data_IF_098696468325
#
_entry.id   IF_098696468325
#
_cell.length_a   1.000
_cell.length_b   1.000
_cell.length_c   1.000
_cell.angle_alpha   90.00
_cell.angle_beta   90.00
_cell.angle_gamma   90.00
#
_symmetry.space_group_name_H-M   'P 1'
#
loop_
_entity.id
_entity.type
_entity.pdbx_description
1 polymer ?
#
# COMPACT_ATOMS: atom_id res chain seq x y z
N UNK A 1 -16.67 -29.82 3.43
CA UNK A 1 -17.24 -29.40 5.35
C UNK A 1 -16.15 -28.13 5.88
N UNK A 2 -17.05 -26.98 6.20
CA UNK A 2 -16.46 -26.06 6.91
C UNK A 2 -15.78 -26.55 8.26
N UNK A 3 -14.59 -26.06 8.68
CA UNK A 3 -13.80 -25.91 10.04
C UNK A 3 -13.92 -25.17 10.82
N UNK A 4 -14.53 -24.82 11.95
CA UNK A 4 -14.50 -23.96 12.66
C UNK A 4 -12.98 -23.90 12.80
N UNK A 5 -12.07 -22.67 12.97
CA UNK A 5 -10.52 -22.13 13.36
C UNK A 5 -10.37 -22.10 14.30
N UNK A 6 -9.53 -23.10 15.46
CA UNK A 6 -9.24 -22.60 16.25
C UNK A 6 -8.52 -21.78 16.93
N UNK A 7 -8.99 -20.56 17.51
CA UNK A 7 -7.96 -19.43 17.42
C UNK A 7 -7.42 -18.39 16.28
N UNK A 8 -8.77 -18.27 16.15
CA UNK A 8 -8.66 -17.10 14.81
C UNK A 8 -7.40 -16.38 15.31
N UNK A 9 -6.98 -15.84 13.59
CA UNK A 9 -5.52 -14.98 14.18
C UNK A 9 -6.85 -13.50 13.71
N UNK A 10 -6.74 -12.28 14.09
CA UNK A 10 -7.67 -11.53 13.71
C UNK A 10 -7.36 -10.62 11.80
N UNK A 11 -8.12 -11.12 11.38
CA UNK A 11 -7.60 -10.20 10.08
C UNK A 11 -8.13 -9.38 9.65
N UNK A 12 -7.24 -8.34 9.21
CA UNK A 12 -7.91 -6.81 9.08
C UNK A 12 -8.28 -7.29 7.67
N UNK A 13 -8.96 -7.06 6.37
CA UNK A 13 -8.62 -6.95 4.90
C UNK A 13 -9.95 -5.77 4.85
N UNK A 14 -8.94 -4.86 3.83
CA UNK A 14 -9.69 -3.90 3.15
C UNK A 14 -9.24 -3.36 1.81
N UNK A 15 -9.73 -2.93 1.27
CA UNK A 15 -10.12 -2.20 -0.54
C UNK A 15 -9.89 -0.45 0.04
N UNK A 16 -9.30 0.55 -0.15
CA UNK A 16 -9.08 1.40 -0.23
C UNK A 16 -8.72 1.56 -1.96
N UNK A 17 -9.34 3.30 -1.71
CA UNK A 17 -8.51 4.13 -3.02
C UNK A 17 -8.04 5.30 -2.40
N UNK A 18 -6.75 5.69 -2.23
CA UNK A 18 -6.69 6.74 -1.35
C UNK A 18 -6.31 7.83 -2.60
N UNK A 19 -6.48 9.05 -1.57
CA UNK A 19 -6.09 10.17 -2.23
C UNK A 19 -5.50 10.89 -1.96
N UNK A 20 -4.45 11.94 -2.52
CA UNK A 20 -3.90 12.19 -1.81
C UNK A 20 -3.81 13.83 -1.54
N UNK A 21 -4.09 14.15 -0.67
CA UNK A 21 -4.17 15.81 0.12
C UNK A 21 -3.41 16.87 -1.07
N UNK A 22 -2.20 15.97 -1.08
CA UNK A 22 -0.72 17.22 -1.65
C UNK A 22 -0.25 16.41 -2.64
N UNK A 23 0.56 17.32 -3.73
CA UNK A 23 1.55 16.61 -4.54
C UNK A 23 2.61 16.72 -4.20
N UNK A 24 3.74 16.30 -4.38
CA UNK A 24 4.94 16.25 -4.42
C UNK A 24 5.64 16.03 -2.67
N UNK A 25 4.70 15.75 -1.59
CA UNK A 25 5.11 16.14 0.09
C UNK A 25 4.97 14.47 0.41
N UNK A 26 5.76 13.99 1.24
CA UNK A 26 5.47 12.77 1.91
C UNK A 26 4.45 12.51 2.89
N UNK A 27 3.78 11.63 2.80
CA UNK A 27 2.61 11.59 3.71
C UNK A 27 2.27 10.38 4.02
N UNK A 28 2.57 10.35 5.71
CA UNK A 28 2.34 8.98 6.06
C UNK A 28 1.13 8.71 6.43
N UNK A 29 0.70 7.37 6.34
CA UNK A 29 -0.28 6.39 6.27
C UNK A 29 -0.42 5.17 7.84
N UNK A 30 -1.50 5.49 8.62
CA UNK A 30 -1.83 4.16 9.45
C UNK A 30 -2.58 2.87 8.99
N UNK A 31 -2.20 2.23 8.93
CA UNK A 31 -2.69 0.61 8.35
C UNK A 31 -3.97 -0.04 9.67
N UNK A 32 -3.99 0.59 10.37
CA UNK A 32 -5.13 0.29 11.31
C UNK A 32 -6.44 1.49 11.65
N UNK A 33 -5.77 1.99 11.65
CA UNK A 33 -7.23 3.34 11.23
C UNK A 33 -7.16 3.58 9.64
N UNK A 34 -6.25 3.50 9.01
CA UNK A 34 -6.88 3.05 7.04
C UNK A 34 -7.12 4.79 7.07
N UNK A 35 -5.51 5.48 7.54
CA UNK A 35 -6.12 6.87 7.05
C UNK A 35 -4.58 7.41 6.80
N UNK A 36 -4.64 8.73 6.95
CA UNK A 36 -3.33 9.80 6.22
C UNK A 36 -3.32 10.14 7.88
N UNK A 37 -2.23 10.05 8.36
CA UNK A 37 -1.69 11.13 9.62
C UNK A 37 -2.30 12.50 9.61
N UNK A 38 -2.04 13.10 10.50
CA UNK A 38 -1.96 14.36 11.28
C UNK A 38 -1.25 15.01 9.80
N UNK A 39 -1.32 16.39 9.39
CA UNK A 39 -2.80 17.05 9.22
C UNK A 39 -3.74 16.88 8.53
N UNK A 40 -3.22 15.36 7.77
CA UNK A 40 -4.28 15.11 6.64
C UNK A 40 -5.44 14.22 6.84
N UNK A 41 -5.03 13.39 7.83
CA UNK A 41 -6.29 12.47 8.57
C UNK A 41 -6.25 12.17 9.52
N UNK A 42 -6.58 11.07 10.31
CA UNK A 42 -6.83 10.68 11.64
C UNK A 42 -5.77 9.69 12.58
N UNK A 43 -5.04 9.25 11.24
CA UNK A 43 -3.78 8.24 11.37
C UNK A 43 -3.10 8.45 12.34
N UNK A 44 -2.46 7.78 13.37
CA UNK A 44 -2.02 8.15 14.57
C UNK A 44 -0.15 7.75 14.91
N UNK A 45 0.01 5.81 14.45
CA UNK A 45 1.26 5.49 13.71
C UNK A 45 1.65 5.30 12.25
N UNK A 46 2.54 6.20 11.62
CA UNK A 46 3.33 6.30 10.54
C UNK A 46 3.69 4.37 10.43
N UNK A 47 2.90 4.05 9.25
CA UNK A 47 3.46 2.46 8.91
C UNK A 47 3.99 2.53 8.15
N UNK A 48 3.65 3.63 7.14
CA UNK A 48 4.78 4.01 5.80
C UNK A 48 4.53 5.35 5.20
N UNK A 49 5.54 5.83 4.44
CA UNK A 49 5.29 7.19 3.93
C UNK A 49 4.78 7.12 2.36
N UNK A 50 3.98 7.71 1.91
CA UNK A 50 3.67 7.51 0.75
C UNK A 50 4.10 9.18 0.07
N UNK A 51 4.70 9.13 -1.40
CA UNK A 51 4.89 10.16 -2.12
C UNK A 51 4.41 10.55 -3.27
N UNK A 52 3.44 11.00 -4.17
CA UNK A 52 3.12 11.20 -5.52
C UNK A 52 3.35 12.34 -6.24
N UNK A 53 4.23 12.56 -6.99
CA UNK A 53 4.83 13.80 -8.14
C UNK A 53 4.20 13.43 -9.41
N UNK A 54 3.18 14.56 -9.59
CA UNK A 54 2.19 13.95 -10.74
C UNK A 54 2.29 15.63 -11.95
N UNK A 55 2.52 15.39 -12.74
CA UNK A 55 2.91 16.68 -14.08
C UNK A 55 1.96 16.52 -15.35
N UNK A 56 0.65 17.03 -15.78
CA UNK A 56 -0.14 16.86 -16.39
C UNK A 56 0.58 17.59 -17.82
N UNK A 57 0.54 16.96 -18.82
CA UNK A 57 0.93 16.90 -19.91
C UNK A 57 0.10 16.72 -21.25
N UNK A 58 -0.83 17.04 -21.00
CA UNK A 58 -2.41 17.26 -22.01
C UNK A 58 -3.31 17.18 -21.49
N UNK A 59 -4.95 17.80 -21.70
CA UNK A 59 -5.97 17.63 -20.88
C UNK A 59 -6.43 16.43 -20.60
N UNK A 60 -6.32 15.50 -21.18
CA UNK A 60 -6.10 13.94 -20.31
C UNK A 60 -4.94 12.68 -20.06
N UNK A 61 -4.59 13.64 -20.34
CA UNK A 61 -2.64 12.62 -19.72
C UNK A 61 -1.98 13.32 -19.25
N UNK A 62 -0.93 12.89 -18.42
CA UNK A 62 0.17 13.08 -17.82
C UNK A 62 0.86 12.30 -17.77
N UNK A 63 1.86 12.51 -16.53
CA UNK A 63 2.79 11.92 -16.07
C UNK A 63 3.24 11.60 -15.09
N UNK A 64 4.15 10.83 -13.88
CA UNK A 64 4.32 10.87 -12.55
C UNK A 64 4.70 9.64 -12.03
N UNK A 65 5.47 9.75 -10.85
CA UNK A 65 5.88 9.10 -10.08
C UNK A 65 5.11 8.62 -8.42
N UNK A 66 5.20 7.28 -8.21
CA UNK A 66 4.91 7.20 -6.66
C UNK A 66 6.39 6.37 -5.78
N UNK A 67 6.28 7.24 -4.76
CA UNK A 67 7.28 6.76 -3.98
C UNK A 67 7.02 5.87 -2.63
N UNK A 68 7.32 4.98 -1.89
CA UNK A 68 6.87 4.53 -0.53
C UNK A 68 7.80 4.32 0.06
N UNK A 69 8.13 4.55 1.30
CA UNK A 69 9.15 4.29 2.06
C UNK A 69 8.26 3.86 3.29
N UNK A 70 9.47 2.78 4.17
CA UNK A 70 9.33 2.42 5.71
C UNK A 70 10.24 3.09 6.42
N UNK A 71 10.43 2.54 7.41
CA UNK A 71 11.30 2.54 8.69
C UNK A 71 12.77 1.14 8.11
N UNK A 72 13.62 1.61 9.23
CA UNK A 72 14.38 0.73 8.98
C UNK A 72 13.91 -0.66 9.16
N UNK A 73 14.64 -1.79 8.64
CA UNK A 73 14.29 -2.93 9.34
C UNK A 73 12.21 -3.42 8.96
N UNK A 74 11.49 -2.58 8.26
CA UNK A 74 10.36 -2.52 7.80
C UNK A 74 10.23 -2.33 6.05
N UNK A 75 9.02 -2.89 5.31
CA UNK A 75 9.26 -2.68 4.08
C UNK A 75 8.21 -3.59 3.41
N UNK A 76 8.42 -3.91 2.12
CA UNK A 76 7.55 -4.44 1.27
C UNK A 76 8.80 -5.59 0.65
N UNK A 77 8.24 -6.93 0.39
CA UNK A 77 8.61 -7.94 -0.46
C UNK A 77 7.49 -8.13 -1.81
N UNK A 78 7.91 -8.39 -2.78
CA UNK A 78 7.82 -8.29 -3.71
C UNK A 78 7.63 -9.80 -3.89
N UNK A 79 6.33 -10.56 -4.50
CA UNK A 79 5.98 -11.90 -4.57
C UNK A 79 5.45 -12.00 -6.17
N UNK A 80 6.05 -12.62 -6.78
CA UNK A 80 5.10 -13.11 -8.28
C UNK A 80 5.06 -14.11 -8.44
N UNK A 81 3.76 -14.46 -8.59
CA UNK A 81 3.00 -15.62 -8.29
C UNK A 81 2.67 -16.50 -9.84
N UNK A 82 2.85 -17.25 -10.25
CA UNK A 82 2.73 -17.91 -11.41
C UNK A 82 1.32 -18.33 -11.29
N UNK A 83 0.26 -18.63 -10.02
CA UNK A 83 -0.87 -18.78 -10.09
C UNK A 83 -2.03 -17.87 -10.98
N UNK A 84 -2.96 -18.54 -11.51
CA UNK A 84 -4.05 -17.80 -12.23
C UNK A 84 -4.90 -16.82 -11.39
N UNK A 85 -5.35 -15.89 -12.24
CA UNK A 85 -5.68 -14.44 -11.96
C UNK A 85 -6.82 -14.36 -11.62
N UNK A 86 -8.27 -15.97 -10.67
CA UNK A 86 -8.96 -15.65 -10.44
C UNK A 86 -8.59 -16.05 -8.73
N UNK A 87 -7.73 -16.45 -8.09
CA UNK A 87 -7.78 -17.16 -6.67
C UNK A 87 -7.89 -16.33 -5.93
N UNK A 88 -8.05 -15.75 -4.83
CA UNK A 88 -8.28 -15.26 -3.86
C UNK A 88 -6.86 -15.79 -2.54
N UNK A 89 -6.81 -16.68 -2.80
CA UNK A 89 -5.66 -17.14 -1.93
C UNK A 89 -4.18 -17.80 -2.87
N UNK A 90 -3.74 -16.42 -3.21
CA UNK A 90 -2.85 -16.93 -4.44
C UNK A 90 -1.45 -16.36 -3.64
N UNK A 91 -1.22 -15.80 -2.06
CA UNK A 91 0.10 -15.52 -1.52
C UNK A 91 0.59 -16.73 -0.47
N UNK A 92 1.42 -16.89 -0.17
CA UNK A 92 1.82 -18.19 1.11
C UNK A 92 1.45 -17.61 1.84
N UNK A 93 1.20 -17.88 3.18
CA UNK A 93 0.24 -18.31 4.37
C UNK A 93 1.27 -17.31 5.10
N UNK A 94 2.31 -17.66 5.13
CA UNK A 94 3.33 -17.08 6.11
C UNK A 94 4.24 -16.35 5.42
N UNK A 95 4.57 -15.53 6.19
CA UNK A 95 5.34 -13.96 5.37
C UNK A 95 6.70 -14.54 5.60
N UNK A 96 7.94 -13.98 4.76
CA UNK A 96 9.08 -14.57 4.41
C UNK A 96 9.68 -13.42 6.05
N UNK A 97 10.94 -14.06 6.78
CA UNK A 97 11.45 -13.33 7.67
C UNK A 97 12.17 -12.34 6.98
N UNK A 98 12.91 -12.72 5.79
CA UNK A 98 13.73 -11.57 5.05
C UNK A 98 13.45 -11.46 3.65
N UNK A 99 14.42 -10.05 2.99
CA UNK A 99 14.11 -9.77 1.80
C UNK A 99 13.38 -8.59 1.79
N UNK A 100 12.72 -7.88 2.72
CA UNK A 100 11.84 -6.52 2.41
C UNK A 100 12.85 -5.14 2.33
N UNK A 101 12.63 -4.80 1.38
CA UNK A 101 13.08 -3.22 0.85
C UNK A 101 12.26 -2.03 1.36
N UNK A 102 12.94 -1.28 1.89
CA UNK A 102 12.34 -0.23 2.62
C UNK A 102 12.02 1.06 1.63
N UNK A 103 12.07 0.52 0.70
CA UNK A 103 12.14 2.02 -0.40
C UNK A 103 11.54 1.36 -1.67
N UNK A 104 10.51 1.91 -2.34
CA UNK A 104 9.45 0.73 -3.15
C UNK A 104 9.32 2.53 -4.10
N UNK A 105 9.90 2.54 -5.52
CA UNK A 105 9.12 3.25 -6.74
C UNK A 105 8.72 2.93 -7.53
N UNK A 106 7.85 3.68 -8.15
CA UNK A 106 7.04 3.47 -9.65
C UNK A 106 6.79 4.99 -10.63
N UNK A 107 7.01 4.75 -11.75
CA UNK A 107 7.09 5.78 -12.68
C UNK A 107 6.36 5.47 -13.73
N UNK A 108 5.01 5.91 -13.99
CA UNK A 108 3.90 5.86 -15.03
C UNK A 108 4.18 6.83 -16.26
N UNK A 109 4.51 6.96 -17.74
CA UNK A 109 5.39 7.75 -18.43
C UNK A 109 3.89 8.24 -19.21
N UNK A 110 2.64 7.80 -18.95
CA UNK A 110 1.40 8.31 -19.93
C UNK A 110 0.28 7.73 -18.67
N UNK A 111 -0.94 8.25 -18.10
CA UNK A 111 -2.18 7.68 -17.63
C UNK A 111 -2.98 7.08 -18.43
N UNK A 112 -2.97 6.78 -19.58
CA UNK A 112 -3.69 5.99 -20.63
C UNK A 112 -2.71 4.75 -20.44
N UNK A 113 -1.35 4.33 -20.68
CA UNK A 113 -1.08 3.08 -21.01
C UNK A 113 -0.21 3.04 -19.86
N UNK A 114 -1.10 2.88 -18.56
CA UNK A 114 -0.70 1.82 -17.58
C UNK A 114 0.13 0.70 -17.75
N UNK A 115 1.29 0.55 -17.40
CA UNK A 115 1.83 -1.18 -17.22
C UNK A 115 1.53 -1.55 -15.91
N UNK A 116 0.49 -2.85 -16.19
CA UNK A 116 -0.19 -3.50 -14.71
C UNK A 116 0.96 -4.88 -14.56
N UNK A 117 1.64 -4.35 -13.94
CA UNK A 117 2.28 -6.12 -13.30
C UNK A 117 0.91 -6.98 -13.30
N UNK A 118 1.09 -8.07 -13.92
CA UNK A 118 0.28 -9.31 -13.77
C UNK A 118 0.18 -10.04 -12.64
N UNK A 119 -0.06 -10.68 -11.72
CA UNK A 119 0.70 -11.59 -11.44
C UNK A 119 1.39 -11.35 -9.65
N UNK A 120 1.32 -10.05 -9.15
CA UNK A 120 2.48 -9.69 -8.49
C UNK A 120 1.31 -9.38 -7.25
N UNK A 121 2.19 -9.58 -5.96
CA UNK A 121 1.68 -9.26 -5.08
C UNK A 121 2.79 -8.78 -3.57
N UNK A 122 2.80 -8.30 -2.91
CA UNK A 122 3.72 -7.71 -1.96
C UNK A 122 3.26 -8.62 -0.27
N UNK A 123 4.09 -8.94 0.35
CA UNK A 123 4.21 -8.73 1.54
C UNK A 123 4.27 -7.26 2.04
N UNK A 124 4.26 -6.97 3.47
CA UNK A 124 4.58 -5.77 3.77
C UNK A 124 4.98 -5.99 5.61
N UNK A 125 5.76 -6.00 5.65
CA UNK A 125 6.29 -5.34 7.76
C UNK A 125 6.52 -4.33 8.20
N UNK A 126 5.81 -3.70 8.62
CA UNK A 126 5.53 -2.74 9.81
C UNK A 126 5.61 -3.23 11.46
N UNK A 127 5.64 -1.69 11.77
CA UNK A 127 5.73 -1.63 13.44
C UNK A 127 6.75 -2.81 14.06
N UNK A 128 7.94 -2.83 13.66
CA UNK A 128 9.21 -3.66 13.91
C UNK A 128 9.78 -3.59 15.40
N UNK A 129 9.87 -4.42 16.36
CA UNK A 129 10.50 -4.25 17.34
C UNK A 129 11.47 -5.39 17.13
N UNK A 130 12.87 -4.81 18.07
CA UNK A 130 13.75 -5.65 18.19
C UNK A 130 14.49 -5.79 19.52
N UNK A 131 14.72 -7.08 20.04
CA UNK A 131 16.10 -7.10 20.69
C UNK A 131 17.08 -7.34 20.41
N UNK A 132 17.87 -6.75 20.61
CA UNK A 132 19.14 -7.24 19.77
C UNK A 132 19.41 -6.45 17.95
N UNK A 133 19.81 -8.04 17.35
CA UNK A 133 19.10 -8.47 16.11
C UNK A 133 18.02 -8.89 15.60
N UNK A 134 17.28 -9.39 16.71
CA UNK A 134 16.75 -10.54 16.69
C UNK A 134 14.90 -9.35 16.76
N UNK A 135 14.28 -9.42 15.26
CA UNK A 135 12.54 -9.39 15.39
C UNK A 135 11.67 -9.98 16.64
N UNK A 136 11.35 -9.39 17.63
CA UNK A 136 10.34 -10.17 18.55
C UNK A 136 8.93 -9.33 18.45
N UNK A 137 8.83 -8.55 17.27
CA UNK A 137 7.55 -8.05 17.48
C UNK A 137 7.68 -7.38 16.28
N UNK A 138 6.24 -7.60 14.98
CA UNK A 138 6.12 -7.02 13.65
C UNK A 138 5.06 -7.36 13.47
N UNK A 139 4.36 -6.08 12.89
CA UNK A 139 2.67 -6.33 11.61
C UNK A 139 3.20 -6.66 10.65
N UNK A 140 2.68 -7.45 9.96
CA UNK A 140 2.30 -8.26 8.53
C UNK A 140 1.26 -8.16 8.00
N UNK A 141 0.99 -7.93 6.73
CA UNK A 141 0.32 -7.95 5.86
C UNK A 141 0.57 -8.35 4.00
N UNK A 142 -0.80 -8.21 3.76
CA UNK A 142 -0.56 -8.22 1.99
C UNK A 142 -1.10 -7.34 1.26
N UNK A 143 -0.72 -7.20 -0.10
CA UNK A 143 -1.26 -6.05 -1.07
C UNK A 143 -1.61 -7.43 -2.25
N UNK A 144 -2.59 -7.54 -2.33
CA UNK A 144 -3.08 -8.77 -3.33
C UNK A 144 -2.82 -8.65 -5.00
N UNK A 145 -2.23 -7.02 -5.38
CA UNK A 145 -2.18 -6.85 -6.70
C UNK A 145 -1.10 -5.73 -6.43
N UNK A 146 -0.53 -5.40 -7.62
CA UNK A 146 0.38 -4.65 -7.78
C UNK A 146 -0.27 -3.01 -7.56
N UNK A 147 0.63 -1.99 -7.17
CA UNK A 147 0.05 -0.98 -6.72
C UNK A 147 -0.60 -0.07 -8.10
N UNK A 148 -1.53 0.71 -7.96
CA UNK A 148 -2.11 1.03 -9.02
C UNK A 148 -1.97 2.60 -8.93
N UNK A 149 -1.90 3.57 -9.75
CA UNK A 149 -1.21 4.75 -9.32
C UNK A 149 -1.88 5.25 -10.63
N UNK A 150 -2.94 6.67 -10.30
CA UNK A 150 -3.63 7.61 -11.15
C UNK A 150 -3.51 8.73 -10.72
N UNK A 151 -2.36 9.25 -11.87
CA UNK A 151 -2.00 10.94 -11.62
C UNK A 151 -3.58 11.91 -11.60
N UNK A 152 -4.50 11.52 -12.04
CA UNK A 152 -5.79 12.05 -11.94
C UNK A 152 -6.38 12.18 -10.33
N UNK A 153 -5.64 11.80 -9.21
CA UNK A 153 -5.92 11.58 -7.86
C UNK A 153 -5.48 12.74 -7.39
N UNK A 154 -5.18 13.79 -8.37
CA UNK A 154 -5.13 15.18 -7.39
C UNK A 154 -5.82 15.77 -8.36
N UNK A 155 -7.31 15.59 -8.78
CA UNK A 155 -7.85 16.72 -9.35
C UNK A 155 -8.68 16.68 -8.28
N UNK A 156 -8.62 18.33 -7.39
CA UNK A 156 -9.43 18.83 -6.35
C UNK A 156 -11.28 18.29 -7.16
N UNK A 157 -11.47 17.14 -6.64
CA UNK A 157 -13.13 17.33 -6.31
C UNK A 157 -13.34 18.63 -5.97
N UNK A 158 -14.11 19.30 -6.53
CA UNK A 158 -14.54 20.27 -6.15
C UNK A 158 -15.79 19.84 -4.28
N UNK A 159 -15.30 19.86 -3.20
CA UNK A 159 -16.11 20.31 -2.29
C UNK A 159 -17.56 18.88 -2.66
N UNK A 160 -17.26 17.89 -2.27
CA UNK A 160 -18.18 16.64 -1.97
C UNK A 160 -17.68 16.09 -0.71
N UNK A 161 -18.12 16.43 0.48
CA UNK A 161 -18.16 16.00 1.75
C UNK A 161 -17.84 13.88 1.60
N UNK A 162 -16.82 12.99 2.61
CA UNK A 162 -16.78 12.37 2.35
C UNK A 162 -17.84 11.32 2.92
N UNK A 163 -18.61 10.78 2.42
CA UNK A 163 -19.67 9.31 2.47
C UNK A 163 -18.64 8.85 2.83
N UNK A 164 -18.83 8.62 4.03
CA UNK A 164 -18.19 6.97 4.73
C UNK A 164 -19.59 5.91 4.54
N UNK A 165 -19.07 4.81 4.07
CA UNK A 165 -20.30 3.72 3.74
C UNK A 165 -19.68 3.13 5.33
N UNK A 166 -20.71 2.87 5.68
CA UNK A 166 -20.81 2.14 6.92
C UNK A 166 -20.99 0.34 6.51
#
# INVERSE_FOLDING_TARGET
VLREKRNPIPLYAKREILFFPINREWLGYDFEIGDWTAPHGQGKTIDLWLKCDTEKTAPRDGKGSMEIKFREDEGLLLVQDDYLPLSIMKMPHLAPQAGYQNTFRRFEESFRNKKFRRNTGYFFRTRVRKEGKHIVYAHYGKFMKDFQFSPRAFEKRNNRPKRFAT
#
